data_IF_752624457863
#
_entry.id   IF_752624457863
#
_cell.length_a   1.000
_cell.length_b   1.000
_cell.length_c   1.000
_cell.angle_alpha   90.00
_cell.angle_beta   90.00
_cell.angle_gamma   90.00
#
_symmetry.space_group_name_H-M   'P 1'
#
loop_
_entity.id
_entity.type
_entity.pdbx_description
1 polymer ?
#
# COMPACT_ATOMS: atom_id res chain seq x y z
N UNK A 1 -7.17 -77.46 -29.04
CA UNK A 1 -8.31 -76.61 -28.40
C UNK A 1 -8.13 -76.03 -27.42
N UNK A 2 -7.45 -74.30 -27.50
CA UNK A 2 -8.68 -73.39 -26.74
C UNK A 2 -8.43 -73.45 -24.89
N UNK A 3 -8.06 -72.11 -24.65
CA UNK A 3 -8.28 -71.09 -24.50
C UNK A 3 -6.89 -70.41 -23.88
N UNK A 4 -6.61 -69.25 -24.32
CA UNK A 4 -5.49 -68.44 -22.93
C UNK A 4 -6.49 -67.66 -22.58
N UNK A 5 -6.05 -67.94 -21.57
CA UNK A 5 -6.99 -66.78 -20.20
C UNK A 5 -6.33 -65.31 -20.41
N UNK A 6 -6.82 -64.52 -20.80
CA UNK A 6 -6.75 -62.99 -20.43
C UNK A 6 -6.76 -62.11 -19.17
N UNK A 7 -5.22 -61.58 -18.95
CA UNK A 7 -5.23 -60.43 -17.77
C UNK A 7 -5.64 -59.50 -18.28
N UNK A 8 -6.60 -59.29 -17.37
CA UNK A 8 -6.73 -57.34 -17.48
C UNK A 8 -5.86 -56.86 -16.85
N UNK A 9 -5.59 -56.07 -17.35
CA UNK A 9 -4.41 -54.92 -17.26
C UNK A 9 -5.30 -53.60 -16.86
N UNK A 10 -5.70 -53.33 -15.38
CA UNK A 10 -5.94 -52.02 -14.83
C UNK A 10 -5.31 -50.60 -15.06
N UNK A 11 -5.11 -50.20 -15.97
CA UNK A 11 -4.87 -48.58 -16.05
C UNK A 11 -5.69 -47.72 -15.27
N UNK A 12 -4.62 -47.67 -14.10
CA UNK A 12 -5.20 -46.31 -12.98
C UNK A 12 -4.74 -45.23 -13.86
N UNK A 13 -6.14 -44.62 -13.87
CA UNK A 13 -5.93 -43.40 -14.80
C UNK A 13 -5.80 -42.16 -13.30
N UNK A 14 -4.50 -42.14 -13.01
CA UNK A 14 -3.88 -40.84 -12.12
C UNK A 14 -4.28 -39.38 -12.20
N UNK A 15 -6.00 -38.32 -11.86
CA UNK A 15 -6.10 -37.37 -12.32
C UNK A 15 -5.27 -36.61 -11.22
N UNK A 16 -3.95 -36.03 -12.57
CA UNK A 16 -3.61 -34.73 -11.74
C UNK A 16 -4.19 -33.50 -11.82
N UNK A 17 -4.86 -33.27 -10.58
CA UNK A 17 -5.38 -32.19 -10.35
C UNK A 17 -4.46 -30.99 -10.39
N UNK A 18 -4.33 -30.68 -11.76
CA UNK A 18 -3.03 -28.95 -11.81
C UNK A 18 -4.37 -27.60 -10.85
N UNK A 19 -3.80 -27.74 -9.91
CA UNK A 19 -4.38 -26.65 -8.85
C UNK A 19 -3.64 -25.52 -10.06
N UNK A 20 -4.36 -24.87 -10.77
CA UNK A 20 -4.12 -23.75 -11.66
C UNK A 20 -4.11 -23.05 -10.28
N UNK A 21 -3.36 -22.36 -9.63
CA UNK A 21 -3.67 -21.33 -8.38
C UNK A 21 -3.42 -20.05 -8.90
N UNK A 22 -4.62 -19.45 -9.72
CA UNK A 22 -4.92 -17.85 -10.07
C UNK A 22 -4.20 -17.55 -8.33
N UNK A 23 -3.07 -17.13 -9.05
CA UNK A 23 -2.85 -15.94 -8.10
C UNK A 23 -3.77 -14.44 -8.32
N UNK A 24 -4.84 -14.15 -7.43
CA UNK A 24 -5.20 -13.02 -7.96
C UNK A 24 -4.18 -12.17 -7.52
N UNK A 25 -3.78 -11.80 -8.23
CA UNK A 25 -3.43 -10.06 -8.40
C UNK A 25 -4.22 -9.13 -7.81
N UNK A 26 -4.08 -9.15 -6.51
CA UNK A 26 -5.29 -7.58 -6.15
C UNK A 26 -4.32 -6.83 -6.51
N UNK A 27 -5.09 -5.81 -7.52
CA UNK A 27 -4.77 -4.94 -7.42
C UNK A 27 -4.56 -3.66 -6.51
N UNK A 28 -3.83 -3.41 -5.81
CA UNK A 28 -3.25 -2.71 -4.94
C UNK A 28 -4.16 -1.72 -4.72
N UNK A 29 -4.68 -1.51 -3.41
CA UNK A 29 -5.58 -0.50 -3.11
C UNK A 29 -4.67 0.99 -3.20
N UNK A 30 -6.22 2.08 -3.46
CA UNK A 30 -5.64 3.25 -3.15
C UNK A 30 -5.27 3.93 -2.19
N UNK A 31 -3.70 4.38 -1.62
CA UNK A 31 -3.64 4.94 -0.56
C UNK A 31 -4.77 6.56 -0.09
N UNK A 32 -5.54 6.04 0.20
CA UNK A 32 -6.45 7.23 0.24
C UNK A 32 -7.43 6.70 2.19
N UNK A 33 -7.20 7.47 3.11
CA UNK A 33 -8.20 7.99 4.37
C UNK A 33 -9.19 7.60 4.22
N UNK A 34 -10.14 6.62 3.12
CA UNK A 34 -11.40 5.88 3.20
C UNK A 34 -11.14 4.51 3.20
N UNK A 35 -10.06 4.46 2.41
CA UNK A 35 -9.34 3.50 2.46
C UNK A 35 -8.40 3.11 3.25
N UNK A 36 -7.69 3.34 4.57
CA UNK A 36 -7.17 3.28 5.52
C UNK A 36 -7.72 3.45 6.75
N UNK A 37 -8.52 4.44 6.59
CA UNK A 37 -9.74 4.41 8.16
C UNK A 37 -10.27 3.04 8.53
N UNK A 38 -10.86 2.10 7.84
CA UNK A 38 -11.08 0.42 8.32
C UNK A 38 -10.05 -0.19 8.45
N UNK A 39 -8.99 -0.32 8.00
CA UNK A 39 -7.39 -1.02 8.80
C UNK A 39 -7.16 -0.65 10.07
N UNK A 40 -7.42 1.05 10.45
CA UNK A 40 -6.86 1.70 11.48
C UNK A 40 -7.58 1.29 12.31
N UNK A 41 -8.60 1.52 12.66
CA UNK A 41 -9.59 0.77 13.40
C UNK A 41 -9.53 -0.55 13.65
N UNK A 42 -9.27 -1.58 12.74
CA UNK A 42 -9.28 -2.72 13.19
C UNK A 42 -7.76 -3.04 13.71
N UNK A 43 -7.04 -2.34 13.46
CA UNK A 43 -5.75 -2.48 14.32
C UNK A 43 -5.62 -1.66 15.50
N UNK A 44 -6.34 -1.17 15.72
CA UNK A 44 -6.61 0.11 16.81
C UNK A 44 -7.14 -0.82 17.78
N UNK A 45 -6.90 -1.36 18.69
CA UNK A 45 -7.56 -1.72 19.81
C UNK A 45 -8.23 -0.83 20.78
N UNK A 46 -7.67 0.42 20.73
CA UNK A 46 -8.22 1.70 21.91
C UNK A 46 -9.13 2.40 21.51
N UNK A 47 -9.26 2.41 19.97
CA UNK A 47 -10.94 2.99 19.97
C UNK A 47 -11.77 2.61 19.74
N UNK A 48 -13.02 2.88 20.75
CA UNK A 48 -14.12 1.73 20.58
C UNK A 48 -14.96 2.90 19.31
N UNK A 49 -16.08 1.95 18.69
CA UNK A 49 -16.39 2.51 17.86
C UNK A 49 -17.33 3.35 18.40
N UNK A 50 -17.84 3.19 19.39
CA UNK A 50 -18.99 4.29 20.03
C UNK A 50 -18.70 5.85 20.49
N UNK A 51 -17.04 5.99 20.70
CA UNK A 51 -16.60 6.86 21.05
C UNK A 51 -16.28 7.91 19.51
N UNK A 52 -16.55 7.32 18.56
CA UNK A 52 -16.09 7.58 17.04
C UNK A 52 -17.35 7.96 16.89
N UNK A 53 -18.99 7.04 16.91
CA UNK A 53 -19.60 7.15 16.51
C UNK A 53 -20.42 7.93 15.38
N UNK A 54 -20.02 9.74 16.36
CA UNK A 54 -20.71 10.56 15.61
C UNK A 54 -19.76 11.24 14.51
N UNK A 55 -18.68 11.04 14.75
CA UNK A 55 -17.49 11.83 14.29
C UNK A 55 -17.56 10.96 12.53
N UNK A 56 -18.12 9.87 12.78
CA UNK A 56 -17.96 8.65 11.17
C UNK A 56 -19.38 9.21 10.77
N UNK A 57 -20.52 9.12 11.56
CA UNK A 57 -21.75 9.83 10.70
C UNK A 57 -21.32 11.20 10.34
N UNK A 58 -21.19 12.24 10.45
CA UNK A 58 -20.46 13.49 10.39
C UNK A 58 -19.60 13.53 9.09
N UNK A 59 -18.38 12.38 8.78
CA UNK A 59 -18.01 12.09 7.58
C UNK A 59 -18.11 11.50 6.77
N UNK A 60 -18.71 10.53 6.80
CA UNK A 60 -19.42 9.11 6.03
C UNK A 60 -21.13 8.99 5.53
N UNK A 61 -22.02 9.77 6.55
CA UNK A 61 -23.39 10.19 6.49
C UNK A 61 -23.42 11.61 6.66
N UNK A 62 -23.11 12.72 5.84
CA UNK A 62 -22.96 14.25 6.68
C UNK A 62 -24.65 14.84 6.25
N UNK A 63 -25.57 13.84 5.73
CA UNK A 63 -26.79 13.63 5.61
C UNK A 63 -27.95 13.76 6.72
N UNK A 64 -26.94 12.52 6.96
CA UNK A 64 -27.76 12.31 8.41
C UNK A 64 -27.69 12.83 9.22
N UNK A 65 -26.10 13.13 9.99
CA UNK A 65 -25.81 13.96 10.80
C UNK A 65 -26.76 15.52 10.68
N UNK A 66 -26.24 15.66 9.56
CA UNK A 66 -27.11 17.42 9.47
C UNK A 66 -28.45 17.20 9.57
N UNK A 67 -29.21 16.17 9.24
CA UNK A 67 -30.79 16.03 9.90
C UNK A 67 -31.44 15.92 10.99
N UNK A 68 -30.14 14.65 12.38
CA UNK A 68 -30.74 14.36 13.18
C UNK A 68 -29.96 14.85 14.15
N UNK A 69 -28.77 15.47 14.05
CA UNK A 69 -27.78 15.87 15.32
C UNK A 69 -28.73 16.51 16.74
N UNK A 70 -29.84 17.09 16.17
CA UNK A 70 -30.54 17.99 16.72
C UNK A 70 -31.71 17.34 17.45
N UNK A 71 -32.11 16.05 16.99
CA UNK A 71 -33.19 15.43 17.83
C UNK A 71 -32.22 14.37 18.39
N UNK A 72 -32.39 14.26 19.71
CA UNK A 72 -32.23 12.93 20.72
C UNK A 72 -32.51 11.90 20.55
N UNK A 73 -33.69 11.38 20.25
CA UNK A 73 -34.19 10.09 20.02
C UNK A 73 -34.01 9.61 18.61
N UNK A 74 -34.14 10.88 17.63
CA UNK A 74 -33.57 9.91 16.16
C UNK A 74 -32.39 9.75 16.27
N UNK A 75 -31.65 10.82 16.75
CA UNK A 75 -30.59 10.63 16.80
C UNK A 75 -29.79 9.00 17.26
N UNK A 76 -29.97 8.93 18.44
CA UNK A 76 -29.93 7.71 19.44
C UNK A 76 -29.97 6.37 17.79
N UNK A 77 -31.37 6.27 17.50
CA UNK A 77 -31.66 5.25 16.31
C UNK A 77 -30.73 5.38 15.20
N UNK A 78 -29.97 7.07 14.60
CA UNK A 78 -29.03 6.29 13.51
C UNK A 78 -27.72 6.36 13.96
N UNK A 79 -27.16 6.54 15.00
CA UNK A 79 -26.30 5.91 15.96
C UNK A 79 -25.46 4.30 15.92
N UNK A 80 -27.00 3.62 16.02
CA UNK A 80 -27.18 2.36 15.66
C UNK A 80 -26.89 1.75 14.89
N UNK A 81 -27.55 2.32 13.85
CA UNK A 81 -27.32 2.11 12.50
C UNK A 81 -25.80 2.44 11.73
N UNK A 82 -25.35 3.26 12.25
CA UNK A 82 -23.93 4.07 12.14
C UNK A 82 -22.87 3.27 12.89
N UNK A 83 -23.45 2.49 13.94
CA UNK A 83 -22.28 1.46 14.64
C UNK A 83 -22.61 0.11 13.48
N UNK A 84 -23.56 -0.39 13.33
CA UNK A 84 -23.68 -1.02 12.71
C UNK A 84 -22.61 -1.18 11.06
N UNK A 85 -23.20 0.07 10.57
CA UNK A 85 -22.05 -0.11 8.96
C UNK A 85 -20.81 0.25 9.68
N UNK A 86 -20.15 0.79 10.88
CA UNK A 86 -18.82 1.01 11.11
C UNK A 86 -18.13 -0.13 11.44
N UNK A 87 -19.16 -1.39 12.04
CA UNK A 87 -18.27 -2.94 12.37
C UNK A 87 -18.02 -3.55 11.19
N UNK A 88 -19.38 -3.13 9.91
CA UNK A 88 -19.31 -4.12 8.87
C UNK A 88 -17.90 -4.00 8.36
N UNK A 89 -17.66 -2.54 8.08
CA UNK A 89 -16.47 -2.12 7.20
C UNK A 89 -15.06 -2.30 7.78
N UNK A 90 -14.88 -2.41 9.34
CA UNK A 90 -14.57 -3.00 10.07
C UNK A 90 -13.99 -4.56 10.01
N UNK A 91 -14.79 -5.24 10.09
CA UNK A 91 -15.16 -6.79 9.32
C UNK A 91 -14.58 -6.94 8.18
N UNK A 92 -15.16 -5.96 7.13
CA UNK A 92 -14.57 -6.61 5.98
C UNK A 92 -13.07 -6.22 6.01
N UNK A 93 -12.51 -5.19 6.69
CA UNK A 93 -11.21 -4.94 6.23
C UNK A 93 -10.31 -5.67 6.36
N UNK A 94 -8.90 -5.53 5.04
CA UNK A 94 -8.35 -6.73 5.39
C UNK A 94 -6.56 -6.21 5.54
N UNK A 95 -5.90 -6.01 7.00
CA UNK A 95 -4.87 -5.82 7.30
C UNK A 95 -3.91 -6.04 6.25
N UNK A 96 -3.77 -7.55 5.61
CA UNK A 96 -2.78 -7.68 4.63
C UNK A 96 -3.05 -7.41 3.16
N UNK A 97 -4.16 -6.48 3.17
CA UNK A 97 -3.95 -5.59 1.85
C UNK A 97 -3.02 -4.88 1.44
N UNK A 98 -2.68 -4.73 0.47
CA UNK A 98 -1.64 -3.83 -0.24
C UNK A 98 -2.10 -2.63 -0.63
N UNK A 99 -1.39 -1.08 0.15
CA UNK A 99 -1.31 -0.23 -0.33
C UNK A 99 -0.90 0.67 -1.70
N UNK A 100 -0.75 1.51 -2.54
CA UNK A 100 -0.12 2.30 -3.42
C UNK A 100 0.08 3.33 -2.89
N UNK A 101 1.20 4.00 -2.07
CA UNK A 101 1.63 5.31 -2.88
C UNK A 101 2.02 5.68 -3.40
N UNK A 102 1.75 6.74 -4.45
CA UNK A 102 2.26 7.30 -5.69
C UNK A 102 2.90 8.93 -5.36
N UNK A 103 4.26 9.09 -5.16
CA UNK A 103 4.83 9.77 -4.97
C UNK A 103 6.14 10.25 -5.94
N UNK A 104 6.92 11.59 -5.51
CA UNK A 104 8.13 12.57 -6.18
C UNK A 104 8.71 12.08 -5.42
N UNK A 105 10.18 11.71 -6.10
CA UNK A 105 11.71 11.59 -4.92
C UNK A 105 12.30 12.78 -6.19
N UNK A 106 13.37 13.53 -5.55
CA UNK A 106 14.25 14.09 -6.64
C UNK A 106 15.70 13.31 -6.01
N UNK A 107 16.65 12.97 -7.30
CA UNK A 107 17.71 12.80 -7.32
C UNK A 107 18.95 13.38 -7.19
N UNK A 108 20.12 13.56 -6.78
CA UNK A 108 21.46 14.28 -7.11
C UNK A 108 22.21 13.65 -8.23
N UNK A 109 23.52 14.30 -7.71
CA UNK A 109 24.57 14.23 -8.72
C UNK A 109 25.01 12.45 -9.30
N UNK A 110 24.90 12.77 -10.42
CA UNK A 110 26.10 11.32 -10.44
C UNK A 110 27.34 11.45 -10.37
N UNK A 111 27.77 10.34 -9.63
CA UNK A 111 29.00 9.94 -8.68
C UNK A 111 29.43 9.08 -9.67
N UNK A 112 30.57 9.28 -10.49
CA UNK A 112 31.69 8.82 -11.46
C UNK A 112 32.63 7.54 -11.07
N UNK A 113 32.81 7.60 -10.05
CA UNK A 113 33.43 6.07 -9.72
C UNK A 113 32.86 5.31 -9.13
N UNK A 114 31.64 5.07 -8.31
CA UNK A 114 30.32 4.24 -8.33
C UNK A 114 29.29 3.91 -9.39
N UNK A 115 29.58 4.93 -10.19
CA UNK A 115 28.43 5.20 -11.90
C UNK A 115 26.75 4.75 -11.30
N UNK A 116 26.79 5.68 -10.48
CA UNK A 116 25.10 5.90 -9.82
C UNK A 116 24.51 7.70 -9.41
N UNK A 117 23.85 7.66 -9.56
CA UNK A 117 23.05 8.97 -8.65
C UNK A 117 22.69 8.72 -7.17
N UNK A 118 23.14 10.15 -6.50
CA UNK A 118 22.98 9.83 -5.35
C UNK A 118 21.15 9.91 -5.39
N UNK A 119 20.82 9.09 -4.70
CA UNK A 119 19.64 8.84 -4.59
C UNK A 119 18.97 8.22 -3.12
N UNK A 120 18.41 8.98 -1.74
CA UNK A 120 18.14 8.19 -0.54
C UNK A 120 16.74 8.69 -0.55
N UNK A 121 15.58 8.48 -0.95
CA UNK A 121 14.36 8.73 -1.04
C UNK A 121 13.68 8.73 0.29
N UNK A 122 13.72 7.50 1.09
CA UNK A 122 13.42 6.87 2.21
C UNK A 122 14.17 7.00 3.56
N UNK A 123 13.67 7.88 4.29
CA UNK A 123 14.41 7.45 5.42
C UNK A 123 13.69 7.64 6.75
N UNK A 124 15.06 7.31 7.93
CA UNK A 124 14.74 7.56 9.57
C UNK A 124 13.14 8.38 9.50
N UNK A 125 11.76 8.07 10.07
CA UNK A 125 10.73 9.56 10.50
C UNK A 125 10.17 10.01 9.48
N UNK A 126 10.51 9.79 8.40
CA UNK A 126 9.77 9.62 6.83
C UNK A 126 8.39 9.05 6.77
N UNK A 127 7.40 9.85 7.11
CA UNK A 127 5.77 9.41 6.71
C UNK A 127 4.91 9.60 5.33
N UNK A 128 4.05 8.86 5.24
CA UNK A 128 3.21 9.61 4.17
C UNK A 128 1.81 9.61 5.38
N UNK A 129 0.94 10.55 4.71
CA UNK A 129 -0.25 10.99 5.50
C UNK A 129 -1.60 11.49 4.35
N UNK A 130 -2.51 11.33 4.83
CA UNK A 130 -4.08 11.26 4.50
C UNK A 130 -4.72 11.63 5.38
N UNK A 131 -5.63 12.87 5.29
CA UNK A 131 -6.27 14.03 5.44
C UNK A 131 -7.41 13.57 5.22
N UNK A 132 -8.13 13.68 6.87
CA UNK A 132 -9.75 14.15 6.60
C UNK A 132 -10.56 15.07 7.58
N UNK A 133 -11.18 15.83 7.00
CA UNK A 133 -12.09 16.88 8.14
C UNK A 133 -12.82 16.22 9.05
N UNK A 134 -12.60 15.77 10.13
CA UNK A 134 -13.83 14.54 11.01
C UNK A 134 -13.44 15.56 12.20
N UNK A 135 -14.63 15.58 13.15
CA UNK A 135 -14.71 15.32 14.80
C UNK A 135 -14.15 13.66 15.25
N UNK A 136 -13.93 13.40 16.85
CA UNK A 136 -13.81 12.45 17.03
C UNK A 136 -13.39 11.41 16.67
N UNK A 137 -12.73 11.22 15.32
CA UNK A 137 -11.54 10.62 14.33
C UNK A 137 -10.87 11.24 14.15
N UNK A 138 -9.46 10.68 13.53
CA UNK A 138 -8.29 11.09 13.10
C UNK A 138 -8.24 11.98 12.39
N UNK A 139 -8.38 13.14 12.55
CA UNK A 139 -8.01 14.12 11.45
C UNK A 139 -6.66 13.96 9.94
N UNK A 140 -5.78 13.41 10.46
CA UNK A 140 -4.47 12.64 9.62
C UNK A 140 -4.60 10.82 10.01
N UNK A 141 -4.52 10.69 8.81
CA UNK A 141 -3.59 9.23 9.40
C UNK A 141 -2.02 9.44 8.34
N UNK A 142 -1.45 9.11 9.49
CA UNK A 142 0.12 9.24 9.30
C UNK A 142 0.54 7.95 8.90
N UNK A 143 1.64 7.68 7.86
CA UNK A 143 1.96 5.98 7.65
C UNK A 143 3.51 6.08 7.53
N UNK A 144 4.16 5.14 8.65
CA UNK A 144 5.59 5.05 8.89
C UNK A 144 5.97 4.06 8.44
N UNK A 145 7.52 3.88 7.59
CA UNK A 145 7.99 2.71 7.72
C UNK A 145 8.40 2.17 8.70
N UNK A 146 8.11 0.78 8.88
CA UNK A 146 9.26 -0.21 10.18
C UNK A 146 10.89 -0.99 9.14
N UNK A 147 10.33 -0.42 7.59
CA UNK A 147 11.82 -1.63 7.23
C UNK A 147 11.93 -0.21 5.50
N UNK A 148 12.48 1.03 6.48
CA UNK A 148 12.59 1.96 4.91
C UNK A 148 14.07 1.50 4.25
N UNK A 149 14.20 0.78 3.08
CA UNK A 149 15.15 0.78 2.81
C UNK A 149 16.18 1.49 2.25
N UNK A 150 17.06 1.58 3.02
CA UNK A 150 18.18 2.39 2.55
C UNK A 150 18.80 1.97 0.72
N UNK A 151 18.15 3.06 -0.17
CA UNK A 151 18.51 2.84 -1.61
C UNK A 151 19.82 3.37 -1.47
N UNK A 152 20.48 2.72 -2.22
CA UNK A 152 22.08 3.43 -2.29
C UNK A 152 22.19 4.05 -3.73
N UNK A 153 21.80 5.06 -4.10
CA UNK A 153 21.35 5.67 -5.69
C UNK A 153 20.77 4.84 -6.55
N UNK A 154 20.52 5.68 -8.00
CA UNK A 154 20.41 5.12 -8.95
C UNK A 154 21.67 4.50 -9.92
N UNK A 155 21.63 3.16 -10.17
CA UNK A 155 22.87 2.64 -11.19
C UNK A 155 22.41 3.03 -12.29
N UNK A 156 23.36 3.76 -12.85
CA UNK A 156 23.46 3.66 -14.33
C UNK A 156 24.65 4.18 -15.11
N UNK A 157 24.99 3.41 -16.27
CA UNK A 157 26.21 3.46 -17.13
C UNK A 157 26.59 5.26 -17.54
N UNK A 158 27.82 5.31 -18.09
CA UNK A 158 28.06 7.00 -17.36
C UNK A 158 27.16 7.22 -18.96
N UNK A 159 27.17 6.68 -20.40
CA UNK A 159 26.18 6.65 -21.68
C UNK A 159 24.61 7.20 -21.76
N UNK A 160 23.82 6.50 -20.49
CA UNK A 160 22.91 6.50 -20.27
C UNK A 160 22.38 7.78 -19.83
N UNK A 161 23.64 7.63 -18.39
CA UNK A 161 23.71 8.77 -17.46
C UNK A 161 23.47 10.46 -17.93
N UNK A 162 24.32 10.40 -18.90
CA UNK A 162 24.65 11.71 -20.33
C UNK A 162 23.27 11.42 -20.84
N UNK A 163 22.84 10.89 -21.51
CA UNK A 163 21.70 10.94 -22.11
C UNK A 163 20.22 10.82 -21.24
N UNK A 164 20.04 10.48 -19.99
CA UNK A 164 19.19 10.73 -19.24
C UNK A 164 19.15 12.18 -18.78
N UNK A 165 20.17 12.62 -18.23
CA UNK A 165 20.31 14.03 -17.96
C UNK A 165 20.18 14.97 -19.46
N UNK A 166 19.99 14.81 -20.41
CA UNK A 166 20.07 15.64 -21.34
C UNK A 166 18.34 16.02 -21.78
N UNK A 167 17.74 14.46 -21.82
CA UNK A 167 16.07 14.48 -21.87
C UNK A 167 15.20 15.28 -20.91
N UNK A 168 16.30 15.44 -19.90
CA UNK A 168 15.48 16.53 -18.64
C UNK A 168 16.05 18.09 -18.47
N UNK A 169 17.10 18.03 -19.44
CA UNK A 169 17.48 19.21 -19.30
C UNK A 169 16.90 20.45 -20.20
N UNK A 170 16.59 21.50 -19.64
CA UNK A 170 15.67 22.59 -20.06
C UNK A 170 16.43 23.59 -21.42
N UNK A 171 15.87 24.20 -21.69
CA UNK A 171 17.01 25.42 -22.69
C UNK A 171 17.49 26.49 -22.02
N UNK A 172 17.45 26.52 -20.64
CA UNK A 172 18.08 27.36 -19.86
C UNK A 172 19.16 26.30 -18.92
N UNK A 173 19.47 25.09 -19.48
CA UNK A 173 20.41 24.54 -18.83
C UNK A 173 20.03 23.84 -17.60
N UNK A 174 18.99 24.04 -16.92
CA UNK A 174 17.97 23.24 -15.39
C UNK A 174 18.12 21.76 -15.97
N UNK A 175 18.05 21.03 -15.03
CA UNK A 175 17.66 19.77 -15.40
C UNK A 175 16.45 18.71 -14.48
N UNK A 176 15.83 18.28 -14.89
CA UNK A 176 14.77 17.93 -14.27
C UNK A 176 14.96 16.59 -13.16
N UNK A 177 15.49 16.43 -11.79
CA UNK A 177 15.44 15.80 -10.94
C UNK A 177 14.51 14.40 -10.57
N UNK A 178 13.34 15.37 -11.05
CA UNK A 178 12.41 14.61 -10.30
C UNK A 178 12.15 13.06 -11.15
N UNK A 179 12.16 12.05 -10.31
CA UNK A 179 11.48 10.65 -10.30
C UNK A 179 10.27 9.81 -9.64
N UNK A 180 9.36 9.61 -10.61
CA UNK A 180 8.12 9.07 -9.61
C UNK A 180 8.57 7.54 -9.21
N UNK A 181 7.52 7.46 -7.87
CA UNK A 181 7.67 6.50 -7.67
C UNK A 181 6.33 5.87 -6.61
N UNK A 182 6.13 4.24 -7.12
CA UNK A 182 5.39 3.50 -6.72
C UNK A 182 5.49 2.79 -5.32
N UNK A 183 5.14 3.31 -4.74
CA UNK A 183 5.44 2.42 -3.27
C UNK A 183 4.48 1.21 -2.71
N UNK A 184 4.77 -0.03 -2.72
CA UNK A 184 3.55 -0.58 -2.58
C UNK A 184 3.88 -1.30 -0.75
N UNK A 185 2.78 -1.24 -0.14
CA UNK A 185 2.94 -1.24 1.41
C UNK A 185 1.75 -2.36 2.14
N UNK A 186 2.40 -2.74 3.23
CA UNK A 186 1.19 -3.57 4.03
C UNK A 186 0.80 -2.90 5.27
N UNK A 187 0.31 -2.69 5.76
CA UNK A 187 -0.45 -2.00 7.35
C UNK A 187 -0.01 -2.62 8.64
N UNK A 188 0.84 -2.46 9.48
CA UNK A 188 1.27 -4.20 10.33
C UNK A 188 0.56 -3.40 11.42
N UNK A 189 0.69 -2.11 12.14
CA UNK A 189 0.03 -2.28 13.96
C UNK A 189 -0.12 -0.23 13.41
N UNK A 190 -0.70 -0.17 14.89
CA UNK A 190 -0.92 1.21 15.08
C UNK A 190 0.06 1.68 16.19
N UNK A 191 0.90 2.56 15.73
CA UNK A 191 1.63 3.45 16.71
C UNK A 191 1.23 4.11 18.33
N UNK A 192 -0.03 4.88 17.49
CA UNK A 192 -0.71 6.07 18.26
C UNK A 192 -1.94 6.49 17.54
N UNK A 193 -2.84 7.56 17.91
CA UNK A 193 -3.93 8.22 17.62
C UNK A 193 -3.47 8.58 15.88
N UNK A 194 -4.28 7.84 15.57
CA UNK A 194 -4.04 8.17 13.47
C UNK A 194 -2.35 8.38 13.26
N UNK A 195 -1.08 7.28 14.03
CA UNK A 195 -0.08 7.39 13.22
C UNK A 195 -0.22 5.10 13.05
N UNK A 196 0.27 5.21 12.06
CA UNK A 196 0.31 3.76 11.35
C UNK A 196 1.56 3.56 11.21
N UNK A 197 2.33 2.32 11.05
CA UNK A 197 3.37 1.08 10.77
C UNK A 197 3.06 0.47 9.50
N UNK A 198 3.75 0.69 8.77
CA UNK A 198 3.59 -0.25 7.43
C UNK A 198 5.16 -0.73 7.51
N UNK A 199 4.41 -2.50 6.52
CA UNK A 199 5.96 -2.95 5.55
C UNK A 199 6.15 -2.37 3.98
N UNK A 200 7.04 -2.06 3.44
CA UNK A 200 7.25 -1.48 1.96
C UNK A 200 7.54 -3.13 1.84
N UNK A 201 6.36 -3.00 0.94
CA UNK A 201 6.65 -4.69 0.26
C UNK A 201 7.17 -4.50 -1.67
N UNK A 202 7.15 -3.49 -2.10
CA UNK A 202 7.77 -3.09 -3.18
C UNK A 202 8.18 -1.68 -3.74
N UNK A 203 9.33 -1.23 -4.36
CA UNK A 203 8.67 0.15 -4.28
C UNK A 203 9.68 0.18 -6.27
N UNK A 204 9.03 0.75 -6.93
CA UNK A 204 9.27 1.06 -8.92
C UNK A 204 9.21 2.45 -8.85
N UNK A 205 10.72 2.79 -9.33
CA UNK A 205 10.97 4.07 -9.88
C UNK A 205 10.62 4.20 -11.44
N UNK A 206 10.24 5.57 -11.68
CA UNK A 206 10.02 5.66 -13.16
C UNK A 206 10.80 7.07 -13.52
N UNK A 207 10.80 7.14 -14.93
CA UNK A 207 11.12 8.35 -15.53
C UNK A 207 10.04 9.54 -15.08
N UNK A 208 9.24 9.59 -15.71
CA UNK A 208 8.09 10.08 -16.25
C UNK A 208 7.03 9.56 -16.45
N UNK A 209 5.55 9.87 -15.36
CA UNK A 209 4.33 9.54 -15.90
C UNK A 209 4.62 8.32 -15.98
N UNK A 210 4.97 7.03 -15.10
CA UNK A 210 4.87 5.86 -15.28
C UNK A 210 5.13 4.80 -16.45
N UNK A 211 5.99 5.69 -17.17
CA UNK A 211 5.92 5.17 -18.83
C UNK A 211 7.46 4.40 -19.38
N UNK A 212 8.45 4.54 -18.12
CA UNK A 212 9.64 3.84 -18.30
C UNK A 212 10.40 3.44 -16.82
N UNK A 213 10.24 2.25 -16.39
CA UNK A 213 11.02 1.78 -15.20
C UNK A 213 12.50 2.24 -15.30
N UNK A 214 12.53 2.89 -14.28
CA UNK A 214 14.24 3.04 -14.03
C UNK A 214 14.78 1.83 -13.16
N UNK A 215 13.69 1.61 -11.96
CA UNK A 215 14.52 0.84 -11.16
C UNK A 215 13.41 0.30 -10.16
N UNK A 216 13.31 -1.26 -9.96
CA UNK A 216 12.38 -2.19 -8.64
C UNK A 216 13.03 -2.50 -7.61
N UNK A 217 12.94 -2.45 -6.85
CA UNK A 217 13.38 -2.89 -5.59
C UNK A 217 12.44 -3.99 -4.98
N UNK A 218 12.29 -4.86 -4.39
CA UNK A 218 11.29 -5.64 -3.80
C UNK A 218 11.70 -5.58 -2.23
N UNK A 219 10.80 -5.52 -1.33
CA UNK A 219 10.34 -4.43 -0.25
C UNK A 219 10.71 -6.19 0.71
N UNK A 220 11.01 -7.24 0.56
CA UNK A 220 12.02 -8.36 1.17
C UNK A 220 12.97 -9.03 0.78
N UNK A 221 14.22 -8.69 1.73
CA UNK A 221 15.59 -9.47 1.11
C UNK A 221 15.46 -10.42 2.76
N UNK A 222 14.98 -11.85 2.14
CA UNK A 222 15.64 -13.17 2.28
C UNK A 222 15.24 -13.38 4.30
N UNK A 223 14.10 -14.18 4.40
CA UNK A 223 14.89 -15.12 5.28
C UNK A 223 15.88 -16.01 4.83
N UNK A 224 16.91 -15.60 5.75
CA UNK A 224 17.94 -16.48 6.28
C UNK A 224 16.97 -17.89 6.75
N UNK A 225 16.65 -19.01 5.83
CA UNK A 225 16.71 -19.90 6.81
C UNK A 225 18.16 -20.56 6.79
N UNK A 226 18.58 -20.08 8.07
CA UNK A 226 19.24 -20.98 8.33
C UNK A 226 19.32 -22.47 9.27
N UNK A 227 19.70 -23.32 8.83
CA UNK A 227 19.90 -24.86 9.19
C UNK A 227 18.29 -25.43 9.39
#
# INVERSE_FOLDING_TARGET
MTVFDTKKIYIGLAAACILAGSTLASAAADFSYNALLPVYLKLDRTLMPNDIVDGYMETYRPEVWSRFRDDEFELQEKREETLQIMKDAIAAANPDEVFTIQTRFEFGDYNFESEKFDFQPLGEGLYFNVDQCCTSLPRQLKVFFANPKIIDGIPMEKAKAKAFLNARKSSYGTVDRVVLAKVNIRMKEVRSRGEMVAEIQEMQLYDREGRSLIMKLDGVQATAVSQ
#
